data_IF_887135387304
#
_entry.id   IF_887135387304
#
_cell.length_a   1.000
_cell.length_b   1.000
_cell.length_c   1.000
_cell.angle_alpha   90.00
_cell.angle_beta   90.00
_cell.angle_gamma   90.00
#
_symmetry.space_group_name_H-M   'P 1'
#
loop_
_entity.id
_entity.type
_entity.pdbx_description
1 polymer ?
#
# COMPACT_ATOMS: atom_id res chain seq x y z
N UNK A 1 -19.33 -11.24 -2.89
CA UNK A 1 -20.30 -11.45 -2.04
C UNK A 1 -20.55 -10.54 -0.30
N UNK A 2 -21.59 -10.48 0.41
CA UNK A 2 -21.50 -9.60 1.42
C UNK A 2 -20.51 -9.61 2.02
N UNK A 3 -20.09 -11.33 1.89
CA UNK A 3 -18.85 -11.87 2.90
C UNK A 3 -17.79 -10.94 2.41
N UNK A 4 -17.34 -10.75 1.36
CA UNK A 4 -16.23 -9.79 0.94
C UNK A 4 -15.36 -8.64 1.35
N UNK A 5 -16.94 -7.84 1.69
CA UNK A 5 -16.82 -6.36 1.87
C UNK A 5 -16.22 -6.54 3.06
N UNK A 6 -16.06 -7.33 4.20
CA UNK A 6 -15.36 -7.22 5.29
C UNK A 6 -13.57 -7.68 5.19
N UNK A 7 -13.38 -8.17 4.45
CA UNK A 7 -12.11 -8.04 3.74
C UNK A 7 -11.33 -6.99 3.54
N UNK A 8 -12.13 -6.13 2.76
CA UNK A 8 -11.76 -4.83 1.80
C UNK A 8 -10.99 -3.84 3.21
N UNK A 9 -9.81 -3.25 2.81
CA UNK A 9 -9.52 -1.58 3.34
C UNK A 9 -8.24 -2.21 3.79
N UNK A 10 -7.09 -1.05 4.51
CA UNK A 10 -6.16 -1.11 4.70
C UNK A 10 -5.85 -2.09 6.25
N UNK A 11 -4.92 -3.07 6.02
CA UNK A 11 -4.21 -3.65 7.22
C UNK A 11 -3.00 -3.43 7.54
N UNK A 12 -2.61 -3.14 9.17
CA UNK A 12 -1.54 -3.35 9.01
C UNK A 12 -0.97 -4.51 10.15
N UNK A 13 0.07 -5.22 9.87
CA UNK A 13 0.88 -5.75 10.71
C UNK A 13 0.96 -5.61 11.75
N UNK A 14 0.34 -6.02 13.35
CA UNK A 14 0.46 -5.23 14.88
C UNK A 14 1.58 -6.47 15.41
N UNK A 15 1.66 -7.35 15.11
CA UNK A 15 2.20 -8.66 15.80
C UNK A 15 2.89 -9.52 14.72
N UNK A 16 3.57 -10.62 14.80
CA UNK A 16 4.05 -11.89 14.05
C UNK A 16 4.28 -12.77 15.41
N UNK A 17 3.60 -13.89 15.42
CA UNK A 17 4.25 -14.99 16.19
C UNK A 17 4.82 -16.25 15.59
N UNK A 18 5.96 -16.81 15.29
CA UNK A 18 6.25 -17.86 15.10
C UNK A 18 5.36 -19.30 15.69
N UNK A 19 5.52 -20.33 14.94
CA UNK A 19 4.81 -21.53 15.47
C UNK A 19 5.70 -22.57 16.05
N UNK A 20 6.70 -22.01 16.26
CA UNK A 20 7.79 -23.16 16.34
C UNK A 20 8.90 -22.23 17.65
N UNK A 21 7.88 -21.30 18.29
CA UNK A 21 8.05 -21.11 19.46
C UNK A 21 9.12 -20.26 19.98
N UNK A 22 10.04 -19.72 18.94
CA UNK A 22 11.50 -19.22 18.77
C UNK A 22 10.54 -17.76 17.90
N UNK A 23 10.80 -16.66 18.70
CA UNK A 23 10.66 -15.14 18.78
C UNK A 23 11.48 -15.00 17.52
N UNK A 24 11.11 -14.42 16.30
CA UNK A 24 11.85 -14.25 15.29
C UNK A 24 11.29 -12.93 15.15
N UNK A 25 11.95 -12.18 15.59
CA UNK A 25 11.21 -10.37 15.59
C UNK A 25 11.48 -10.38 13.60
N UNK A 26 10.06 -10.59 13.15
CA UNK A 26 10.44 -10.74 11.71
C UNK A 26 10.98 -9.19 11.04
N UNK A 27 10.48 -8.62 11.88
CA UNK A 27 10.71 -6.92 11.16
C UNK A 27 9.75 -6.57 10.58
N UNK A 28 8.77 -7.27 10.39
CA UNK A 28 7.48 -6.99 9.53
C UNK A 28 6.44 -6.16 10.38
N UNK A 29 6.27 -5.86 11.47
CA UNK A 29 5.33 -5.39 12.23
C UNK A 29 5.48 -4.22 11.93
N UNK A 30 4.07 -2.87 11.64
CA UNK A 30 4.14 -2.18 10.87
C UNK A 30 3.80 -1.89 9.60
N UNK A 31 4.37 -2.84 8.71
CA UNK A 31 4.10 -3.37 8.10
C UNK A 31 2.16 -3.27 7.14
N UNK A 32 2.04 -2.50 6.22
CA UNK A 32 0.48 -2.25 5.43
C UNK A 32 -0.06 -2.99 4.53
N UNK A 33 -0.75 -3.39 3.80
CA UNK A 33 -1.09 -4.00 3.01
C UNK A 33 -2.74 -4.02 2.53
N UNK A 34 -3.23 -3.60 1.48
CA UNK A 34 -4.35 -2.99 1.31
C UNK A 34 -5.39 -3.97 0.28
N UNK A 35 -6.47 -4.44 0.89
CA UNK A 35 -7.29 -5.77 0.02
C UNK A 35 -8.67 -4.32 -0.77
N UNK A 36 -8.45 -4.86 -1.97
CA UNK A 36 -9.51 -4.11 -2.93
C UNK A 36 -10.52 -4.55 -3.51
N UNK A 37 -11.75 -3.94 -4.33
CA UNK A 37 -12.80 -4.81 -4.65
C UNK A 37 -12.75 -5.51 -6.35
N UNK A 38 -11.55 -5.27 -5.94
CA UNK A 38 -10.79 -5.87 -7.82
C UNK A 38 -10.54 -7.33 -7.45
N UNK A 39 -10.31 -7.86 -6.31
CA UNK A 39 -9.01 -9.16 -5.97
C UNK A 39 -7.77 -8.66 -5.83
N UNK A 40 -7.48 -7.52 -6.01
CA UNK A 40 -5.81 -6.87 -6.00
C UNK A 40 -5.26 -6.50 -4.81
N UNK A 41 -3.93 -6.95 -4.36
CA UNK A 41 -3.29 -7.00 -2.88
C UNK A 41 -2.33 -5.93 -3.25
N UNK A 42 -2.20 -5.28 -2.41
CA UNK A 42 -0.74 -4.07 -2.51
C UNK A 42 -0.18 -3.83 -1.20
N UNK A 43 1.09 -3.82 -1.08
CA UNK A 43 2.20 -3.57 0.02
C UNK A 43 2.75 -2.97 0.34
N UNK A 44 3.13 -2.30 1.86
CA UNK A 44 3.67 -0.73 1.76
C UNK A 44 4.47 -1.62 2.59
N UNK A 45 5.58 -2.34 1.93
CA UNK A 45 6.86 -3.19 2.76
C UNK A 45 8.21 -2.31 3.23
N UNK A 46 8.69 -1.73 4.56
CA UNK A 46 9.61 -0.91 4.85
C UNK A 46 10.89 -0.99 4.51
N UNK A 47 12.23 -0.80 3.59
CA UNK A 47 12.82 -0.57 2.91
C UNK A 47 13.83 -1.55 3.47
N UNK A 48 14.07 -1.79 5.31
CA UNK A 48 14.50 -2.86 5.80
C UNK A 48 14.15 -3.95 6.64
N UNK A 49 12.80 -4.10 6.15
CA UNK A 49 11.89 -5.74 6.09
C UNK A 49 12.88 -7.06 5.14
N UNK A 50 13.10 -7.86 5.72
CA UNK A 50 13.12 -9.62 5.21
C UNK A 50 12.67 -9.78 3.98
N UNK A 51 12.81 -10.44 2.82
CA UNK A 51 11.92 -10.40 1.77
C UNK A 51 11.04 -11.57 2.07
N UNK A 52 9.61 -11.58 2.81
CA UNK A 52 8.33 -12.76 2.64
C UNK A 52 7.80 -13.32 1.56
N UNK A 53 7.46 -14.14 1.23
CA UNK A 53 7.32 -14.98 -0.10
C UNK A 53 5.93 -14.14 -0.06
N UNK A 54 4.84 -13.70 0.65
CA UNK A 54 4.18 -12.75 0.03
C UNK A 54 3.93 -11.28 -0.33
N UNK A 55 5.12 -11.13 0.23
CA UNK A 55 5.05 -9.12 -0.20
C UNK A 55 5.07 -8.96 -2.18
N UNK A 56 5.17 -10.24 -2.57
CA UNK A 56 5.14 -10.19 -3.96
C UNK A 56 3.76 -10.86 -4.41
N UNK A 57 2.99 -10.98 -3.87
CA UNK A 57 1.88 -11.36 -4.06
C UNK A 57 1.04 -9.86 -4.63
N UNK A 58 0.26 -9.89 -5.97
CA UNK A 58 -0.69 -8.62 -6.25
C UNK A 58 -2.08 -9.12 -6.18
N UNK A 59 -2.72 -10.38 -6.50
CA UNK A 59 -3.76 -10.23 -6.11
C UNK A 59 -4.31 -11.54 -4.99
N UNK A 60 -5.08 -11.03 -4.69
CA UNK A 60 -6.17 -12.49 -3.51
C UNK A 60 -7.79 -12.82 -4.37
N UNK A 61 -7.78 -14.29 -3.53
CA UNK A 61 -9.15 -14.78 -3.00
C UNK A 61 -9.16 -15.29 -1.62
N UNK A 62 -11.03 -14.90 -1.88
CA UNK A 62 -11.38 -15.10 -0.16
C UNK A 62 -12.13 -16.95 -0.74
N UNK A 63 -11.53 -17.72 -0.09
CA UNK A 63 -12.64 -18.71 0.00
C UNK A 63 -13.43 -18.67 1.12
N UNK A 64 -14.15 -18.81 1.38
CA UNK A 64 -15.55 -18.68 2.23
C UNK A 64 -15.48 -20.38 3.24
N UNK A 65 -15.75 -20.13 4.60
CA UNK A 65 -15.73 -20.97 5.64
C UNK A 65 -16.39 -22.88 4.67
N UNK A 66 -16.61 -24.05 4.61
CA UNK A 66 -17.17 -24.82 4.29
C UNK A 66 -17.28 -25.92 5.35
N UNK A 67 -18.59 -26.26 6.45
CA UNK A 67 -18.51 -26.85 6.72
C UNK A 67 -17.77 -26.71 8.20
N UNK A 68 -16.66 -27.67 8.49
CA UNK A 68 -15.85 -27.87 9.20
C UNK A 68 -14.45 -26.73 9.15
N UNK A 69 -14.21 -26.54 7.94
CA UNK A 69 -12.98 -25.83 7.39
C UNK A 69 -13.64 -24.49 7.67
N UNK A 70 -11.77 -23.65 8.26
CA UNK A 70 -12.42 -22.08 8.33
C UNK A 70 -12.18 -21.60 6.87
N UNK A 71 -12.11 -20.02 6.96
CA UNK A 71 -12.09 -19.43 5.94
C UNK A 71 -10.51 -19.41 5.06
N UNK A 72 -10.51 -19.23 4.28
CA UNK A 72 -9.09 -18.78 3.79
C UNK A 72 -8.96 -17.86 2.82
N UNK A 73 -7.85 -17.18 3.06
CA UNK A 73 -7.33 -15.97 2.13
C UNK A 73 -6.33 -16.66 1.38
N UNK A 74 -6.28 -16.62 -0.32
CA UNK A 74 -4.94 -17.05 -0.81
C UNK A 74 -4.24 -15.24 -1.62
N UNK A 75 -3.36 -15.57 -0.88
CA UNK A 75 -2.15 -14.71 -2.07
C UNK A 75 -1.42 -15.34 -3.17
N UNK A 76 -1.91 -14.78 -3.95
CA UNK A 76 -1.21 -15.44 -5.68
C UNK A 76 -0.09 -13.70 -6.18
N UNK A 77 0.59 -14.65 -6.40
CA UNK A 77 1.92 -13.93 -7.14
C UNK A 77 2.20 -14.24 -8.38
N UNK A 78 2.44 -12.94 -9.71
CA UNK A 78 2.05 -13.24 -10.66
C UNK A 78 3.33 -13.67 -11.64
N UNK A 79 4.91 -14.26 -10.53
CA UNK A 79 5.42 -14.82 -11.30
C UNK A 79 5.53 -16.23 -10.82
N UNK A 80 5.44 -17.29 -10.98
CA UNK A 80 5.52 -18.66 -11.17
C UNK A 80 4.48 -19.13 -10.41
N UNK A 81 3.66 -18.36 -10.12
CA UNK A 81 2.14 -18.77 -9.63
C UNK A 81 2.11 -19.35 -8.26
N UNK A 82 2.88 -18.59 -7.61
CA UNK A 82 3.24 -19.42 -5.99
C UNK A 82 1.90 -18.61 -5.28
N UNK A 83 1.24 -19.40 -4.75
CA UNK A 83 -0.06 -19.17 -4.01
C UNK A 83 0.23 -19.26 -2.05
N UNK A 84 0.34 -18.06 -1.37
CA UNK A 84 0.55 -18.02 -0.24
C UNK A 84 -1.03 -17.96 0.65
N UNK A 85 -1.56 -19.53 1.28
CA UNK A 85 -3.01 -19.88 1.71
C UNK A 85 -2.46 -19.26 3.06
N UNK A 86 -3.41 -18.61 3.65
CA UNK A 86 -3.43 -18.13 5.14
C UNK A 86 -4.73 -18.45 5.30
N UNK A 87 -5.39 -19.05 6.65
CA UNK A 87 -6.74 -19.56 6.91
C UNK A 87 -6.86 -18.32 7.91
N UNK A 88 -8.05 -17.63 7.63
CA UNK A 88 -8.59 -16.39 8.29
C UNK A 88 -9.59 -16.53 9.07
N UNK A 89 -9.73 -15.63 10.54
CA UNK A 89 -10.15 -15.35 11.51
C UNK A 89 -10.36 -13.61 11.25
N UNK A 90 -11.67 -13.38 11.18
CA UNK A 90 -11.81 -11.59 11.28
C UNK A 90 -13.01 -11.55 12.36
N UNK A 91 -12.16 -10.62 12.89
CA UNK A 91 -13.43 -10.27 14.13
C UNK A 91 -13.19 -8.81 14.31
N UNK A 92 -14.34 -7.49 13.83
CA UNK A 92 -14.57 -5.77 13.77
C UNK A 92 -13.29 -5.68 12.82
N UNK A 93 -12.17 -4.88 13.74
CA UNK A 93 -10.93 -4.37 13.23
C UNK A 93 -9.60 -5.49 13.16
N UNK A 94 -9.90 -6.60 14.00
CA UNK A 94 -8.66 -7.39 13.80
C UNK A 94 -9.19 -8.83 12.95
N UNK A 95 -8.07 -8.86 11.70
CA UNK A 95 -7.68 -10.37 11.02
C UNK A 95 -6.50 -10.81 11.82
N UNK A 96 -6.62 -12.33 11.83
CA UNK A 96 -5.76 -13.26 12.21
C UNK A 96 -5.46 -13.79 10.94
N UNK A 97 -4.06 -13.81 10.45
CA UNK A 97 -3.66 -14.90 9.36
C UNK A 97 -2.84 -15.54 10.02
N UNK A 98 -3.37 -16.90 9.82
CA UNK A 98 -2.41 -18.52 10.09
C UNK A 98 -1.82 -19.00 9.00
N UNK A 99 -0.64 -18.64 8.90
CA UNK A 99 0.51 -19.28 7.83
C UNK A 99 1.02 -20.63 8.48
N UNK A 100 0.70 -21.96 7.60
CA UNK A 100 0.31 -23.22 8.86
C UNK A 100 2.08 -23.42 8.41
N UNK A 101 2.79 -23.93 10.03
CA UNK A 101 3.89 -24.49 10.25
C UNK A 101 4.69 -23.06 10.46
N UNK A 102 4.44 -21.79 10.27
CA UNK A 102 5.66 -20.88 9.80
C UNK A 102 5.07 -19.75 11.07
N UNK A 103 4.03 -19.06 11.14
CA UNK A 103 3.49 -17.43 11.58
C UNK A 103 2.08 -17.39 11.63
N UNK A 104 1.77 -16.57 12.89
CA UNK A 104 0.71 -15.83 13.11
C UNK A 104 0.40 -14.24 12.66
N UNK A 105 -0.01 -14.22 11.83
CA UNK A 105 0.39 -12.32 11.84
C UNK A 105 -1.03 -11.80 12.50
N UNK A 106 -0.68 -11.31 13.44
CA UNK A 106 -2.03 -10.59 14.09
C UNK A 106 -2.06 -8.87 13.34
N UNK A 107 -3.21 -8.83 12.28
CA UNK A 107 -3.55 -7.51 11.55
C UNK A 107 -4.40 -6.41 12.16
N UNK A 108 -4.39 -5.13 12.61
CA UNK A 108 -5.31 -4.21 12.53
C UNK A 108 -5.90 -3.49 11.52
N UNK A 109 -7.09 -3.57 11.07
CA UNK A 109 -7.78 -2.74 10.19
C UNK A 109 -7.41 -0.82 10.18
N UNK A 110 -6.93 -0.53 9.86
CA UNK A 110 -5.98 0.99 9.44
C UNK A 110 -7.72 1.81 8.88
N UNK A 111 -8.41 2.15 10.70
CA UNK A 111 -9.71 3.60 10.01
C UNK A 111 -9.01 4.04 8.41
N UNK A 112 -9.61 4.77 8.07
CA UNK A 112 -9.02 5.46 6.74
C UNK A 112 -8.78 6.79 7.30
N UNK A 113 -7.62 7.28 7.76
CA UNK A 113 -7.42 8.43 8.63
C UNK A 113 -7.68 9.31 7.46
N UNK A 114 -7.49 10.68 7.95
CA UNK A 114 -7.36 11.88 6.74
C UNK A 114 -6.51 11.10 6.06
N UNK A 115 -6.35 11.15 5.09
CA UNK A 115 -5.98 10.49 4.15
C UNK A 115 -4.58 10.98 4.61
N UNK A 116 -3.28 10.24 4.18
CA UNK A 116 -1.95 10.64 4.09
C UNK A 116 -2.58 11.38 2.38
N UNK A 117 -2.89 12.42 1.87
CA UNK A 117 -2.68 13.37 0.98
C UNK A 117 -1.60 13.42 1.07
N UNK A 118 -0.80 13.01 0.02
CA UNK A 118 0.31 13.62 -0.15
C UNK A 118 -0.31 15.00 -0.34
N UNK A 119 0.20 16.32 0.24
CA UNK A 119 -0.13 17.13 0.77
C UNK A 119 -0.36 17.93 -0.88
N UNK A 120 -1.00 18.84 -0.64
CA UNK A 120 -2.02 19.09 -2.87
C UNK A 120 -0.80 19.12 -3.65
N UNK A 121 -0.87 18.21 -4.37
CA UNK A 121 -0.16 18.06 -5.78
C UNK A 121 1.10 19.38 -5.82
N UNK A 122 2.25 19.50 -6.26
CA UNK A 122 3.15 20.70 -6.17
C UNK A 122 3.88 20.27 -7.20
N UNK A 123 3.54 21.29 -8.17
CA UNK A 123 4.55 21.65 -9.51
C UNK A 123 6.18 21.92 -8.92
N UNK A 124 6.08 22.18 -7.17
CA UNK A 124 7.84 22.66 -6.97
C UNK A 124 8.73 22.04 -7.13
N UNK A 125 8.55 21.12 -7.13
CA UNK A 125 9.85 20.05 -7.84
C UNK A 125 10.17 19.95 -9.27
N UNK A 126 9.06 19.96 -9.79
CA UNK A 126 9.00 19.80 -11.48
C UNK A 126 9.74 21.51 -11.79
N UNK A 127 9.73 22.71 -10.74
CA UNK A 127 9.90 23.52 -11.43
C UNK A 127 11.80 23.95 -11.11
N UNK A 128 12.49 23.44 -9.64
CA UNK A 128 13.17 23.41 -9.11
C UNK A 128 13.94 22.30 -10.30
N UNK A 129 14.06 21.50 -10.82
CA UNK A 129 14.09 20.55 -11.73
C UNK A 129 14.21 20.67 -13.02
N UNK A 130 13.46 22.44 -13.55
CA UNK A 130 13.32 22.23 -14.91
C UNK A 130 12.32 21.54 -15.80
N UNK A 131 11.63 20.77 -14.96
CA UNK A 131 10.83 19.63 -15.86
C UNK A 131 9.88 20.15 -16.41
N UNK A 132 9.28 20.25 -17.72
CA UNK A 132 8.07 20.98 -18.41
C UNK A 132 8.37 22.50 -18.31
N UNK A 133 9.24 22.88 -17.83
CA UNK A 133 9.09 23.89 -18.32
C UNK A 133 9.07 24.55 -20.19
N UNK A 134 8.59 25.69 -20.60
CA UNK A 134 8.44 26.39 -21.63
C UNK A 134 8.45 27.53 -21.66
N UNK A 135 8.50 28.38 -20.94
CA UNK A 135 8.23 29.70 -20.66
C UNK A 135 10.15 30.03 -20.14
N UNK A 136 11.39 30.83 -20.76
CA UNK A 136 12.06 31.56 -19.72
C UNK A 136 11.75 33.28 -19.19
N UNK A 137 11.55 33.48 -18.30
CA UNK A 137 11.68 34.66 -17.90
C UNK A 137 12.93 35.65 -17.21
N UNK A 138 13.23 36.34 -18.05
CA UNK A 138 14.29 36.80 -17.88
C UNK A 138 14.37 38.75 -17.06
N UNK A 139 14.77 38.22 -15.75
CA UNK A 139 14.63 40.31 -15.15
C UNK A 139 16.19 40.97 -16.16
N UNK A 140 15.48 42.37 -15.82
CA UNK A 140 16.63 43.06 -16.11
C UNK A 140 18.04 42.84 -15.95
N UNK A 141 18.44 42.47 -14.29
CA UNK A 141 19.79 42.36 -14.00
C UNK A 141 20.48 40.64 -14.37
N UNK A 142 19.48 40.37 -15.82
CA UNK A 142 20.18 39.07 -16.72
C UNK A 142 19.80 37.98 -16.45
N UNK A 143 19.42 37.65 -14.63
CA UNK A 143 18.76 36.70 -14.11
C UNK A 143 17.58 35.47 -14.86
N UNK A 144 17.68 34.50 -15.03
CA UNK A 144 16.60 33.68 -16.06
C UNK A 144 15.85 32.61 -14.17
N UNK A 145 14.54 32.85 -14.98
CA UNK A 145 13.52 32.01 -13.90
C UNK A 145 12.56 31.04 -15.15
N UNK A 146 12.92 29.43 -15.02
CA UNK A 146 11.86 28.62 -16.11
C UNK A 146 11.05 28.68 -14.92
N UNK A 147 10.04 28.51 -15.72
CA UNK A 147 8.49 28.16 -15.21
C UNK A 147 7.32 27.18 -16.70
N UNK A 148 6.87 27.85 -15.71
CA UNK A 148 5.06 26.32 -16.17
C UNK A 148 4.82 27.72 -16.57
N UNK A 149 4.19 27.79 -18.32
CA UNK A 149 3.39 28.56 -18.81
C UNK A 149 1.98 28.26 -18.04
N UNK A 150 1.42 27.30 -18.19
CA UNK A 150 0.09 26.87 -17.66
C UNK A 150 0.21 27.44 -16.09
N UNK A 151 0.99 27.43 -15.08
CA UNK A 151 1.04 27.73 -13.82
C UNK A 151 0.69 29.58 -14.06
N UNK A 152 1.92 30.01 -14.47
CA UNK A 152 1.86 31.65 -15.06
C UNK A 152 0.94 32.18 -15.50
N UNK A 153 -0.15 31.47 -16.48
CA UNK A 153 -1.06 31.64 -17.11
C UNK A 153 -2.29 31.62 -15.81
N UNK A 154 -2.58 30.73 -15.21
CA UNK A 154 -3.65 31.00 -13.97
C UNK A 154 -2.93 31.77 -12.88
N UNK A 155 -2.27 32.39 -12.66
CA UNK A 155 -1.98 32.98 -11.58
C UNK A 155 -2.02 34.48 -12.20
N UNK A 156 -1.19 34.71 -13.22
CA UNK A 156 -1.26 36.23 -14.02
C UNK A 156 -1.96 36.03 -15.35
N UNK A 157 -3.06 35.97 -15.65
CA UNK A 157 -3.36 35.48 -16.74
C UNK A 157 -3.50 36.75 -18.28
N UNK A 158 -2.86 37.74 -17.04
CA UNK A 158 -2.75 38.95 -18.10
C UNK A 158 -1.37 39.16 -18.96
N UNK A 159 -0.39 38.52 -18.17
CA UNK A 159 1.25 38.40 -18.62
C UNK A 159 1.30 37.24 -19.96
N UNK A 160 0.50 37.51 -21.01
CA UNK A 160 0.76 36.99 -22.07
C UNK A 160 1.17 37.98 -23.10
#
# INVERSE_FOLDING_TARGET
>A
SVEEVVYHGTWKIIECVSVTGVVEITGIEGTEFILDENGDVSWQVPDETEPLPFFNCETYEVCPAAGNEPAVLKFIGTYAGYVVEFKVDISDDLMLLTYEKCCMLQCQKVSPGPWKEDGPYSFMSALEHGYFSDIVLRADSGKEFKVHSIILQLSAPELD
#
